data_IF_063821361196
#
_entry.id   IF_063821361196
#
_cell.length_a   1.000
_cell.length_b   1.000
_cell.length_c   1.000
_cell.angle_alpha   90.00
_cell.angle_beta   90.00
_cell.angle_gamma   90.00
#
_symmetry.space_group_name_H-M   'P 1'
#
loop_
_entity.id
_entity.type
_entity.pdbx_description
1 polymer ?
#
# COMPACT_ATOMS: atom_id res chain seq x y z
N UNK A 1 10.87 12.60 17.33
CA UNK A 1 11.54 12.62 18.40
C UNK A 1 12.16 11.35 18.39
N UNK A 2 12.33 11.26 16.99
CA UNK A 2 13.01 9.11 16.48
C UNK A 2 12.49 7.98 17.08
N UNK A 3 10.97 8.46 17.05
CA UNK A 3 9.80 6.93 17.93
C UNK A 3 10.40 7.15 19.48
N UNK A 4 10.75 7.98 20.14
CA UNK A 4 10.84 7.55 21.85
C UNK A 4 10.01 7.79 22.51
N UNK A 5 9.07 8.48 21.90
CA UNK A 5 7.59 8.56 22.89
C UNK A 5 6.35 7.40 22.07
N UNK A 6 6.53 6.75 20.91
CA UNK A 6 5.89 5.98 19.92
C UNK A 6 4.84 5.26 20.59
N UNK A 7 4.95 4.62 21.26
CA UNK A 7 3.91 4.25 22.91
C UNK A 7 3.37 5.31 23.52
N UNK A 8 3.24 5.96 23.80
CA UNK A 8 2.58 7.26 23.98
C UNK A 8 1.68 8.06 22.99
N UNK A 9 1.80 8.10 21.80
CA UNK A 9 1.43 8.91 20.78
C UNK A 9 0.84 8.13 19.90
N UNK A 10 0.78 7.28 19.98
CA UNK A 10 0.24 6.20 19.33
C UNK A 10 -1.66 6.28 19.13
N UNK A 11 -1.60 6.29 20.39
CA UNK A 11 -3.18 6.79 20.12
C UNK A 11 -3.71 7.80 19.87
N UNK A 12 -3.02 8.44 19.65
CA UNK A 12 -3.15 9.93 19.11
C UNK A 12 -3.35 10.35 17.67
N UNK A 13 -3.10 8.96 17.06
CA UNK A 13 -2.88 8.84 15.76
C UNK A 13 -4.23 9.13 14.97
N UNK A 14 -4.20 9.59 14.26
CA UNK A 14 -6.04 9.86 13.74
C UNK A 14 -6.12 9.86 11.86
N UNK A 15 -6.25 8.46 11.02
CA UNK A 15 -6.32 8.53 9.72
C UNK A 15 -7.83 8.76 9.11
N UNK A 16 -7.85 9.06 8.08
CA UNK A 16 -9.47 9.18 7.23
C UNK A 16 -9.42 7.43 7.05
N UNK A 17 -10.75 7.18 7.49
CA UNK A 17 -11.10 5.85 6.98
C UNK A 17 -11.93 6.00 5.64
N UNK A 18 -11.72 4.61 5.34
CA UNK A 18 -12.69 4.75 3.63
C UNK A 18 -13.97 4.39 4.29
N UNK A 19 -13.97 3.46 5.60
CA UNK A 19 -15.36 3.01 5.56
C UNK A 19 -16.26 3.72 6.03
N UNK A 20 -15.93 4.75 7.32
CA UNK A 20 -16.13 5.89 7.48
C UNK A 20 -16.95 7.06 7.29
N UNK A 21 -15.54 7.75 6.17
CA UNK A 21 -15.17 8.87 5.60
C UNK A 21 -15.06 10.14 6.29
N UNK A 22 -14.31 9.29 7.70
CA UNK A 22 -13.69 10.71 8.16
C UNK A 22 -12.46 10.30 9.21
N UNK A 23 -12.20 11.08 10.08
CA UNK A 23 -10.52 11.12 10.56
C UNK A 23 -11.42 9.65 12.12
N UNK A 24 -10.32 8.57 12.12
CA UNK A 24 -10.47 7.26 12.88
C UNK A 24 -9.10 6.95 13.76
N UNK A 25 -9.20 6.51 14.95
CA UNK A 25 -8.11 6.41 15.65
C UNK A 25 -7.78 4.60 15.21
N UNK A 26 -6.21 4.27 15.13
CA UNK A 26 -5.99 3.13 15.09
C UNK A 26 -6.81 2.17 15.92
N UNK A 27 -7.33 2.17 17.28
CA UNK A 27 -8.13 1.67 17.73
C UNK A 27 -9.55 1.42 17.41
N UNK A 28 -10.08 2.37 17.00
CA UNK A 28 -11.38 2.50 16.22
C UNK A 28 -10.58 1.63 14.69
N UNK A 29 -10.18 1.79 14.21
CA UNK A 29 -10.43 0.64 13.11
C UNK A 29 -9.77 -0.47 12.92
N UNK A 30 -9.13 -1.30 14.12
CA UNK A 30 -8.92 -2.14 14.77
C UNK A 30 -9.65 -2.72 14.97
N UNK A 31 -10.69 -2.21 15.99
CA UNK A 31 -12.05 -2.68 16.66
C UNK A 31 -13.64 -3.31 15.47
N UNK A 32 -12.80 -3.00 14.04
CA UNK A 32 -13.85 -3.39 12.98
C UNK A 32 -12.86 -4.42 12.19
N UNK A 33 -11.93 -4.55 12.20
CA UNK A 33 -11.32 -5.50 11.67
C UNK A 33 -11.89 -7.10 11.24
N UNK A 34 -11.77 -7.65 10.57
CA UNK A 34 -12.04 -8.82 10.37
C UNK A 34 -11.46 -10.18 11.46
N UNK A 35 -11.77 -10.92 11.56
CA UNK A 35 -11.37 -11.69 12.97
C UNK A 35 -10.04 -12.33 12.72
N UNK A 36 -9.89 -12.96 11.40
CA UNK A 36 -8.46 -13.50 10.51
C UNK A 36 -7.75 -12.40 10.44
N UNK A 37 -8.04 -10.79 9.83
CA UNK A 37 -7.19 -9.85 9.25
C UNK A 37 -5.89 -9.37 10.19
N UNK A 38 -4.83 -9.61 10.16
CA UNK A 38 -3.81 -9.44 10.67
C UNK A 38 -2.83 -8.32 10.42
N UNK A 39 -3.62 -7.12 9.15
CA UNK A 39 -2.68 -6.69 8.75
C UNK A 39 -3.83 -5.20 8.92
N UNK A 40 -2.97 -3.40 9.11
CA UNK A 40 -4.11 -2.36 9.02
C UNK A 40 -3.43 -1.86 7.62
N UNK A 41 -4.38 -1.69 6.75
CA UNK A 41 -4.29 -1.44 5.04
C UNK A 41 -4.55 0.19 5.20
N UNK A 42 -3.43 0.56 4.30
CA UNK A 42 -3.63 2.27 4.34
C UNK A 42 -3.40 1.77 2.57
N UNK A 43 -3.53 3.38 2.27
CA UNK A 43 -3.01 4.08 1.08
C UNK A 43 -2.46 5.63 1.03
N UNK A 44 -1.64 5.58 0.82
CA UNK A 44 -0.65 6.86 0.83
C UNK A 44 -0.88 7.81 -0.53
N UNK A 45 -1.39 8.79 -0.82
CA UNK A 45 -1.44 9.89 -2.16
C UNK A 45 -1.64 11.15 -1.74
N UNK A 46 -1.57 12.37 -2.50
CA UNK A 46 -1.48 13.59 -2.30
C UNK A 46 -3.03 13.96 -1.93
N UNK A 47 -3.73 13.33 -2.08
CA UNK A 47 -5.10 13.92 -1.82
C UNK A 47 -6.17 12.29 -1.42
N UNK A 48 -7.16 12.44 -0.40
CA UNK A 48 -7.97 11.47 -0.32
C UNK A 48 -8.85 10.78 -2.02
N UNK A 49 -9.47 11.93 -2.85
CA UNK A 49 -9.75 11.25 -3.83
C UNK A 49 -8.65 11.03 -4.66
N UNK A 50 -7.18 11.06 -5.06
CA UNK A 50 -6.69 10.33 -5.56
C UNK A 50 -6.49 8.80 -4.67
N UNK A 51 -6.93 8.70 -3.50
CA UNK A 51 -6.50 7.27 -2.71
C UNK A 51 -7.87 6.52 -3.36
N UNK A 52 -8.78 7.30 -3.29
CA UNK A 52 -10.32 6.35 -3.74
C UNK A 52 -9.78 6.07 -5.44
N UNK A 53 -9.23 6.78 -6.09
CA UNK A 53 -8.55 6.50 -7.66
C UNK A 53 -7.58 5.32 -7.24
N UNK A 54 -7.40 4.82 -6.76
CA UNK A 54 -6.35 3.80 -7.15
C UNK A 54 -6.58 2.47 -7.00
N UNK A 55 -6.27 1.85 -8.25
CA UNK A 55 -7.04 0.27 -8.34
C UNK A 55 -7.13 -0.87 -7.04
N UNK A 56 -6.07 -0.80 -6.36
CA UNK A 56 -5.57 -1.57 -5.22
C UNK A 56 -6.32 -1.40 -3.97
N UNK A 57 -7.33 0.21 -3.86
CA UNK A 57 -8.05 0.37 -2.87
C UNK A 57 -9.33 -0.01 -3.33
N UNK A 58 -9.70 0.18 -4.89
CA UNK A 58 -11.00 -0.67 -5.16
C UNK A 58 -11.28 -1.91 -4.94
N UNK A 59 -10.28 -2.56 -5.04
CA UNK A 59 -9.88 -4.50 -4.78
C UNK A 59 -10.10 -4.32 -3.13
N UNK A 60 -9.37 -3.78 -2.53
CA UNK A 60 -9.11 -3.80 -1.10
C UNK A 60 -10.81 -3.73 -0.38
N UNK A 61 -11.33 -2.55 -0.87
CA UNK A 61 -12.83 -2.58 -0.45
C UNK A 61 -13.91 -3.26 -1.15
N UNK A 62 -13.56 -3.47 -2.34
CA UNK A 62 -15.03 -4.82 -2.73
C UNK A 62 -14.39 -6.32 -2.11
N UNK A 63 -13.35 -6.22 -1.83
CA UNK A 63 -13.04 -7.63 -0.55
C UNK A 63 -13.43 -7.44 1.16
N UNK A 64 -14.02 -6.13 1.12
CA UNK A 64 -14.87 -6.07 2.66
C UNK A 64 -13.67 -5.44 3.26
N UNK A 65 -12.66 -4.99 2.87
CA UNK A 65 -11.58 -4.52 3.85
C UNK A 65 -11.83 -3.07 3.46
N UNK A 66 -11.62 -2.21 5.17
CA UNK A 66 -11.26 -0.85 5.72
C UNK A 66 -9.75 -0.37 5.49
N UNK A 67 -9.90 0.85 4.50
CA UNK A 67 -8.18 1.39 3.62
C UNK A 67 -8.09 2.54 4.92
N UNK A 68 -7.23 3.11 5.47
CA UNK A 68 -6.88 4.62 5.95
C UNK A 68 -6.11 5.23 4.83
N UNK A 69 -6.60 6.50 4.73
CA UNK A 69 -6.13 7.52 3.66
C UNK A 69 -4.67 8.12 4.58
N UNK A 70 -3.64 8.14 3.90
CA UNK A 70 -2.53 8.98 4.21
C UNK A 70 -2.51 10.00 3.22
N UNK A 71 -2.53 10.87 3.68
CA UNK A 71 -2.74 12.49 3.16
C UNK A 71 -1.45 12.99 3.26
N UNK A 72 -0.88 13.22 4.55
CA UNK A 72 0.11 13.89 4.96
C UNK A 72 1.60 12.92 4.22
N UNK A 73 2.71 14.13 3.84
CA UNK A 73 3.57 13.20 3.90
C UNK A 73 4.55 12.59 4.68
N UNK A 74 4.29 12.66 5.98
CA UNK A 74 4.75 12.13 7.45
C UNK A 74 3.90 11.01 7.63
N UNK A 75 2.93 10.76 7.67
CA UNK A 75 2.11 9.63 7.53
C UNK A 75 2.34 8.39 7.71
N UNK A 76 2.94 7.78 6.63
CA UNK A 76 3.94 6.99 6.33
C UNK A 76 5.41 6.68 7.10
N UNK A 77 5.67 7.47 7.13
CA UNK A 77 7.18 7.40 7.88
C UNK A 77 7.02 7.11 9.18
N UNK A 78 5.77 7.64 9.69
CA UNK A 78 5.24 7.64 11.03
C UNK A 78 4.69 6.42 11.41
N UNK A 79 4.05 5.38 10.52
CA UNK A 79 3.37 4.29 10.66
C UNK A 79 4.89 3.40 10.63
N UNK A 80 5.88 3.51 9.82
CA UNK A 80 6.91 2.75 9.62
C UNK A 80 7.37 3.11 11.44
N UNK A 81 7.80 3.66 11.74
CA UNK A 81 8.76 3.91 13.30
C UNK A 81 7.73 3.74 14.12
N UNK A 82 6.46 3.32 13.94
CA UNK A 82 5.42 2.66 14.88
C UNK A 82 5.57 1.02 14.75
N UNK A 83 5.88 0.46 13.42
CA UNK A 83 6.04 -0.69 13.00
C UNK A 83 4.70 -1.62 12.88
N UNK A 84 4.04 -1.37 14.19
CA UNK A 84 2.66 -2.37 14.57
C UNK A 84 2.03 -1.63 15.43
N UNK A 85 0.15 -2.05 15.48
CA UNK A 85 -0.13 -1.47 16.59
C UNK A 85 -1.15 -2.57 17.05
N UNK A 86 -1.38 -3.01 18.23
CA UNK A 86 -2.07 -4.84 18.67
C UNK A 86 -1.59 -5.57 17.92
N UNK A 87 -0.52 -5.61 17.60
CA UNK A 87 -0.45 -7.03 16.83
C UNK A 87 -0.31 -7.16 15.25
N UNK A 88 -0.81 -5.93 14.91
CA UNK A 88 -1.64 -5.43 13.63
C UNK A 88 -0.17 -4.86 12.98
N UNK A 89 0.61 -5.13 11.72
CA UNK A 89 1.30 -4.65 11.22
C UNK A 89 0.37 -3.76 9.94
N UNK A 90 1.50 -2.29 9.56
CA UNK A 90 0.84 -1.40 8.57
C UNK A 90 1.27 -2.15 6.88
N UNK A 91 0.47 -1.97 6.05
CA UNK A 91 0.75 -2.60 4.70
C UNK A 91 0.16 -1.48 3.97
N UNK A 92 0.99 -0.87 2.88
CA UNK A 92 0.35 -0.14 1.90
C UNK A 92 -0.55 -0.82 0.73
N UNK A 93 -2.13 -0.60 0.53
CA UNK A 93 -2.28 -1.38 -0.77
C UNK A 93 -1.45 -1.76 -1.65
N UNK A 94 -1.07 -0.45 -2.03
CA UNK A 94 -0.18 -0.27 -3.36
C UNK A 94 1.38 -1.14 -3.55
N UNK A 95 1.63 -1.88 -2.14
CA UNK A 95 2.66 -2.68 -2.39
C UNK A 95 2.29 -4.39 -3.02
N UNK A 96 3.62 -4.91 -3.21
CA UNK A 96 3.52 -6.19 -3.64
C UNK A 96 3.05 -7.17 -2.37
N UNK A 97 3.64 -6.78 -0.73
CA UNK A 97 3.14 -7.59 0.47
C UNK A 97 1.90 -6.96 0.72
N UNK A 98 0.89 -6.77 0.00
CA UNK A 98 -0.51 -6.18 0.09
C UNK A 98 -0.97 -7.59 0.17
N UNK A 99 -1.69 -8.75 0.84
CA UNK A 99 -2.21 -9.94 0.66
C UNK A 99 -3.68 -9.29 1.36
N UNK A 100 -4.36 -9.81 0.33
CA UNK A 100 -6.20 -9.17 0.75
C UNK A 100 -6.56 -10.51 -0.95
N UNK A 101 -5.76 -11.12 -1.40
CA UNK A 101 -5.85 -12.40 -2.37
C UNK A 101 -6.61 -13.83 -2.14
N UNK A 102 -7.07 -14.30 -2.27
CA UNK A 102 -7.50 -15.70 -2.08
C UNK A 102 -6.38 -16.60 -2.20
N UNK A 103 -6.51 -17.49 -1.90
CA UNK A 103 -5.38 -18.95 -2.14
C UNK A 103 -5.55 -19.57 -3.22
N UNK A 104 -6.47 -19.09 -3.79
CA UNK A 104 -7.15 -19.83 -5.66
C UNK A 104 -6.33 -18.74 -5.99
N UNK A 105 -7.04 -17.70 -6.04
CA UNK A 105 -5.75 -16.08 -6.60
C UNK A 105 -4.76 -16.57 -6.83
N UNK A 106 -4.25 -16.47 -6.01
CA UNK A 106 -2.69 -16.69 -5.71
C UNK A 106 -1.98 -17.41 -7.13
N UNK A 107 -2.73 -19.09 -6.77
CA UNK A 107 -2.24 -20.26 -7.52
C UNK A 107 -2.98 -19.83 -9.22
N UNK A 108 -3.90 -19.31 -9.35
CA UNK A 108 -4.21 -18.30 -10.97
C UNK A 108 -3.30 -17.46 -10.99
N UNK A 109 -2.69 -16.45 -10.60
CA UNK A 109 -1.87 -15.47 -10.35
C UNK A 109 -0.09 -16.06 -11.25
N UNK A 110 0.13 -17.32 -10.35
CA UNK A 110 1.44 -18.00 -10.57
C UNK A 110 1.29 -18.67 -11.94
N UNK A 111 0.25 -19.19 -12.25
CA UNK A 111 -0.55 -20.26 -13.39
C UNK A 111 -0.09 -19.05 -14.25
N UNK A 112 -0.89 -18.03 -14.30
CA UNK A 112 -0.82 -17.13 -15.45
C UNK A 112 0.51 -16.20 -15.75
N UNK A 113 1.36 -16.07 -14.31
CA UNK A 113 2.59 -15.06 -15.17
C UNK A 113 3.57 -16.25 -15.43
N UNK A 114 3.60 -17.45 -14.97
CA UNK A 114 4.34 -18.64 -15.53
C UNK A 114 3.90 -18.95 -17.20
N UNK A 115 2.88 -19.27 -17.40
CA UNK A 115 2.46 -18.99 -19.18
C UNK A 115 2.81 -17.78 -19.74
N UNK A 116 2.86 -16.67 -19.59
CA UNK A 116 3.28 -15.32 -20.21
C UNK A 116 4.12 -14.60 -19.86
N UNK A 117 5.16 -15.39 -19.47
CA UNK A 117 6.53 -15.10 -19.03
C UNK A 117 7.03 -14.21 -20.22
N UNK A 118 6.68 -15.10 -21.54
CA UNK A 118 8.09 -14.25 -22.27
C UNK A 118 6.97 -13.11 -22.67
N UNK A 119 5.82 -13.06 -22.95
CA UNK A 119 5.05 -11.10 -22.99
C UNK A 119 4.90 -10.53 -22.09
N UNK A 120 5.78 -10.49 -20.88
CA UNK A 120 5.48 -9.82 -19.69
C UNK A 120 6.85 -9.31 -19.37
N UNK A 121 7.90 -10.07 -20.22
CA UNK A 121 9.23 -9.65 -20.71
C UNK A 121 9.71 -8.69 -21.67
N UNK A 122 8.78 -9.12 -22.53
CA UNK A 122 8.54 -8.18 -23.77
C UNK A 122 7.67 -6.74 -23.53
N UNK A 123 6.80 -6.81 -22.60
CA UNK A 123 6.57 -5.66 -21.83
C UNK A 123 6.90 -4.65 -20.76
N UNK A 124 8.01 -5.31 -20.67
CA UNK A 124 8.96 -4.58 -19.11
C UNK A 124 10.26 -4.08 -20.11
N UNK A 125 10.72 -4.70 -21.01
CA UNK A 125 11.73 -4.64 -22.34
C UNK A 125 11.38 -2.97 -22.93
N UNK A 126 10.30 -2.95 -23.13
CA UNK A 126 9.17 -1.64 -23.66
C UNK A 126 8.89 -0.77 -23.04
N UNK A 127 9.16 -1.17 -22.03
CA UNK A 127 9.07 0.07 -20.33
C UNK A 127 10.31 0.76 -19.97
N UNK A 128 11.89 -0.20 -19.71
CA UNK A 128 12.85 0.18 -19.76
C UNK A 128 12.65 0.04 -18.08
N UNK A 129 13.90 0.87 -18.09
CA UNK A 129 14.58 1.33 -16.46
C UNK A 129 13.19 1.60 -15.89
N UNK A 130 11.78 1.55 -16.29
CA UNK A 130 10.90 2.74 -15.57
C UNK A 130 10.18 1.89 -14.55
N UNK A 131 10.10 0.24 -14.32
CA UNK A 131 9.72 -0.82 -13.79
C UNK A 131 10.67 -1.67 -13.89
N UNK A 132 11.01 -2.62 -12.69
CA UNK A 132 11.33 -3.63 -12.34
C UNK A 132 10.98 -5.22 -12.72
N UNK A 133 9.65 -5.24 -12.64
CA UNK A 133 8.93 -6.11 -13.36
C UNK A 133 7.64 -5.82 -13.96
N UNK A 134 6.64 -6.67 -15.33
CA UNK A 134 5.47 -7.12 -15.63
C UNK A 134 5.20 -7.97 -15.25
N UNK A 135 3.59 -7.84 -14.24
CA UNK A 135 3.42 -9.23 -14.29
C UNK A 135 1.49 -9.30 -14.00
N UNK A 136 0.96 -10.26 -14.30
CA UNK A 136 -0.64 -10.67 -13.96
C UNK A 136 -0.78 -10.61 -12.23
N UNK A 137 -1.93 -9.57 -11.71
CA UNK A 137 -2.46 -10.26 -10.66
C UNK A 137 -3.80 -9.86 -10.57
N UNK A 138 -4.50 -10.44 -9.49
CA UNK A 138 -6.05 -10.25 -8.99
C UNK A 138 -6.02 -9.31 -8.42
N UNK A 139 -5.45 -8.19 -8.06
CA UNK A 139 -5.67 -7.32 -7.24
C UNK A 139 -5.61 -6.09 -7.85
N UNK A 140 -5.78 -6.20 -9.02
CA UNK A 140 -6.68 -5.00 -10.67
C UNK A 140 -8.12 -4.88 -10.26
N UNK A 141 -8.76 -6.22 -9.53
CA UNK A 141 -10.53 -5.64 -10.07
C UNK A 141 -10.50 -5.58 -11.51
N UNK A 142 -11.15 -4.53 -11.74
CA UNK A 142 -11.98 -3.97 -13.05
C UNK A 142 -11.07 -3.26 -13.91
N UNK A 143 -9.71 -2.62 -13.31
CA UNK A 143 -8.59 -1.92 -14.03
C UNK A 143 -8.09 -2.61 -14.86
N UNK A 144 -7.17 -2.43 -15.59
CA UNK A 144 -6.61 -3.16 -16.53
C UNK A 144 -4.70 -3.30 -16.54
N UNK A 145 -5.05 -2.13 -15.72
CA UNK A 145 -3.44 -2.15 -15.00
C UNK A 145 -2.92 -1.23 -13.76
N UNK A 146 -1.77 -1.32 -12.74
CA UNK A 146 -1.64 -0.41 -12.46
C UNK A 146 0.15 -0.40 -11.82
N UNK A 147 0.48 0.57 -11.05
CA UNK A 147 1.65 0.56 -10.37
C UNK A 147 1.62 -0.18 -9.54
N UNK A 148 2.49 -0.98 -8.62
CA UNK A 148 3.21 -1.20 -7.30
C UNK A 148 4.57 -1.35 -7.38
N UNK A 149 4.75 -1.26 -5.89
CA UNK A 149 5.83 -0.98 -5.60
C UNK A 149 6.38 -2.04 -4.70
N UNK A 150 7.27 -2.30 -5.07
CA UNK A 150 8.07 -3.48 -4.32
C UNK A 150 9.34 -2.76 -3.20
N UNK A 151 9.45 -3.41 -2.09
CA UNK A 151 10.81 -3.21 -1.35
C UNK A 151 10.41 -1.77 -0.19
N UNK A 152 11.31 -0.93 0.40
CA UNK A 152 11.03 -0.35 1.65
C UNK A 152 10.42 0.84 0.83
N UNK A 153 10.79 1.68 0.07
CA UNK A 153 9.73 2.91 -0.27
C UNK A 153 8.88 2.82 -1.31
N UNK A 154 8.12 3.29 -0.67
CA UNK A 154 6.53 3.58 -1.81
C UNK A 154 6.99 4.71 -3.08
N UNK A 155 5.87 4.96 -3.53
CA UNK A 155 6.36 6.02 -4.56
C UNK A 155 6.16 7.74 -3.98
N UNK A 156 5.35 7.67 -2.96
CA UNK A 156 5.23 8.95 -2.54
C UNK A 156 6.14 8.76 -1.34
N UNK A 157 6.33 7.97 -0.91
CA UNK A 157 8.01 8.53 0.14
C UNK A 157 8.91 8.89 -1.05
N UNK A 158 8.87 8.46 -1.97
CA UNK A 158 10.64 8.66 -2.88
C UNK A 158 10.10 10.21 -2.98
N UNK A 159 9.31 10.71 -3.41
CA UNK A 159 8.46 12.24 -3.92
C UNK A 159 9.56 12.98 -3.08
N UNK A 160 8.75 12.53 -1.82
CA UNK A 160 9.12 13.17 -0.06
C UNK A 160 10.43 13.67 0.25
N UNK A 161 11.21 12.34 -0.25
CA UNK A 161 12.38 12.34 0.26
C UNK A 161 13.35 13.11 -1.05
N UNK A 162 12.97 12.94 -2.44
CA UNK A 162 13.63 13.79 -3.16
C UNK A 162 13.46 14.78 -3.36
N UNK A 163 12.46 15.08 -2.52
CA UNK A 163 11.85 16.96 -2.46
C UNK A 163 12.78 17.56 -1.04
N UNK A 164 13.33 16.91 -0.32
CA UNK A 164 14.56 16.98 0.94
C UNK A 164 16.00 17.50 0.36
N UNK A 165 16.42 19.14 0.74
CA UNK A 165 17.44 19.28 0.30
C UNK A 165 18.86 18.19 0.67
N UNK A 166 19.42 18.34 -0.26
CA UNK A 166 20.50 17.11 -0.28
C UNK A 166 20.21 15.48 -0.82
N UNK A 167 19.42 14.98 -0.41
CA UNK A 167 18.97 13.99 -0.94
C UNK A 167 18.22 13.80 -2.39
N UNK A 168 19.12 13.69 -3.08
CA UNK A 168 18.88 13.29 -4.73
C UNK A 168 18.69 11.75 -5.40
N UNK A 169 18.58 11.26 -4.49
CA UNK A 169 18.68 9.30 -4.84
C UNK A 169 17.71 8.47 -4.46
N UNK A 170 16.92 8.82 -4.08
CA UNK A 170 15.72 8.07 -3.49
C UNK A 170 14.97 7.24 -4.82
N UNK A 171 14.83 6.21 -4.37
CA UNK A 171 14.24 5.46 -5.96
C UNK A 171 13.35 4.34 -5.39
N UNK A 172 11.67 4.50 -5.29
CA UNK A 172 11.13 2.96 -5.05
C UNK A 172 11.09 2.17 -6.26
N UNK A 173 11.40 1.09 -6.32
CA UNK A 173 11.10 -0.32 -6.57
C UNK A 173 9.95 -0.22 -7.48
N UNK A 174 9.51 -0.32 -8.74
CA UNK A 174 8.03 -0.11 -9.75
C UNK A 174 7.82 -1.51 -10.11
#
# INVERSE_FOLDING_TARGET
DYGVNKDELKELLMFVSSKEEKLVTLEEYVSRMKEDQKTIYYAAADSIEKAKMLPQVDSALAKGYEVLYFTDYMDEFAVRMLMSYNDKTFVNVCSGEADFETDEEKEENKTENESNEELFNVMKDALGDKVSAVRFTHKLGKHPSCLSNEGFLSAEMEKVLNAMPGNNGAKAEL
#
